data_IF_679695201192
#
_entry.id   IF_679695201192
#
_cell.length_a   1.000
_cell.length_b   1.000
_cell.length_c   1.000
_cell.angle_alpha   90.00
_cell.angle_beta   90.00
_cell.angle_gamma   90.00
#
_symmetry.space_group_name_H-M   'P 1'
#
loop_
_entity.id
_entity.type
_entity.pdbx_description
1 polymer ?
#
# COMPACT_ATOMS: atom_id res chain seq x y z
N UNK A 1 -14.70 -8.80 5.62
CA UNK A 1 -13.57 -7.77 6.14
C UNK A 1 -14.48 -6.26 6.20
N UNK A 2 -14.30 -5.48 7.22
CA UNK A 2 -14.49 -3.91 7.22
C UNK A 2 -13.12 -3.71 7.41
N UNK A 3 -13.20 -2.32 6.11
CA UNK A 3 -11.71 -1.90 6.38
C UNK A 3 -11.80 -0.91 6.75
N UNK A 4 -12.95 0.29 6.74
CA UNK A 4 -12.76 1.08 8.09
C UNK A 4 -12.75 0.77 9.26
N UNK A 5 -13.54 -0.25 10.00
CA UNK A 5 -12.52 -0.65 11.11
C UNK A 5 -11.21 -0.93 11.45
N UNK A 6 -10.27 -1.73 10.20
CA UNK A 6 -8.92 -1.84 10.09
C UNK A 6 -8.41 -0.57 9.73
N UNK A 7 -8.92 0.53 8.77
CA UNK A 7 -8.21 1.56 9.40
C UNK A 7 -7.82 2.27 10.34
N UNK A 8 -8.84 2.09 10.92
CA UNK A 8 -9.24 3.06 12.49
C UNK A 8 -8.59 2.42 13.49
N UNK A 9 -8.00 1.01 13.74
CA UNK A 9 -7.85 0.25 14.18
C UNK A 9 -6.33 -0.31 14.65
N UNK A 10 -5.91 -0.70 12.94
CA UNK A 10 -4.88 -1.67 12.97
C UNK A 10 -3.98 -0.73 12.39
N UNK A 11 -2.35 -0.31 12.54
CA UNK A 11 -1.16 -0.29 12.19
C UNK A 11 0.13 -1.06 11.37
N UNK A 12 0.94 -0.28 10.76
CA UNK A 12 2.27 -1.68 9.59
C UNK A 12 2.49 -2.36 10.84
N UNK A 13 3.26 -1.68 12.03
CA UNK A 13 4.17 -1.95 12.69
C UNK A 13 3.50 -3.55 13.92
N UNK A 14 2.27 -3.78 14.30
CA UNK A 14 1.41 -5.07 14.59
C UNK A 14 0.79 -5.48 13.63
N UNK A 15 0.71 -5.44 12.22
CA UNK A 15 0.97 -6.55 11.27
C UNK A 15 2.08 -7.16 11.00
N UNK A 16 3.40 -6.54 10.47
CA UNK A 16 4.52 -6.62 10.56
C UNK A 16 4.65 -7.76 11.81
N UNK A 17 4.50 -7.88 12.92
CA UNK A 17 5.12 -8.32 14.16
C UNK A 17 3.93 -9.64 13.84
N UNK A 18 2.46 -9.36 13.43
CA UNK A 18 2.41 -10.68 13.61
C UNK A 18 2.34 -11.81 12.14
N UNK A 19 2.91 -11.02 11.08
CA UNK A 19 3.38 -11.86 10.01
C UNK A 19 5.03 -12.63 10.81
N UNK A 20 5.99 -11.64 11.57
CA UNK A 20 7.14 -12.62 12.41
C UNK A 20 6.44 -13.40 12.92
N UNK A 21 5.34 -12.96 13.88
CA UNK A 21 5.43 -14.60 14.69
C UNK A 21 4.67 -15.84 14.08
N UNK A 22 4.55 -15.73 12.67
CA UNK A 22 3.94 -16.45 11.87
C UNK A 22 4.78 -16.99 10.99
N UNK A 23 5.99 -16.28 10.50
CA UNK A 23 7.04 -17.15 9.78
C UNK A 23 7.38 -16.19 8.78
N UNK A 24 6.84 -15.28 8.64
CA UNK A 24 6.56 -14.05 6.78
C UNK A 24 7.20 -13.24 7.33
N UNK A 25 8.69 -13.58 7.37
CA UNK A 25 9.70 -12.30 7.59
C UNK A 25 10.09 -11.23 6.67
N UNK A 26 9.16 -11.42 5.17
CA UNK A 26 9.83 -10.29 4.12
C UNK A 26 8.41 -10.11 3.60
N UNK A 27 7.69 -9.07 4.37
CA UNK A 27 6.59 -8.72 4.01
C UNK A 27 6.36 -6.58 4.24
N UNK A 28 7.34 -6.25 4.33
CA UNK A 28 7.90 -5.02 4.49
C UNK A 28 8.32 -4.59 3.74
N UNK A 29 7.59 -3.71 3.04
CA UNK A 29 8.95 -2.64 1.72
C UNK A 29 9.42 -1.87 2.22
N UNK A 30 10.39 -1.80 1.34
CA UNK A 30 11.85 -0.63 1.93
C UNK A 30 11.39 0.75 2.10
N UNK A 31 11.48 1.16 3.20
CA UNK A 31 11.72 2.50 3.59
C UNK A 31 12.07 3.69 2.71
N UNK A 32 12.12 3.47 1.14
CA UNK A 32 11.61 4.46 0.13
C UNK A 32 10.32 4.61 -0.45
N UNK A 33 8.88 3.74 -0.17
CA UNK A 33 8.04 4.05 -0.34
C UNK A 33 7.30 5.00 0.75
N UNK A 34 7.00 5.34 0.54
CA UNK A 34 5.90 6.79 1.62
C UNK A 34 5.02 7.49 1.34
N UNK A 35 3.89 7.66 2.25
CA UNK A 35 2.40 8.35 2.16
C UNK A 35 2.82 9.83 1.55
N UNK A 36 2.16 10.55 0.45
CA UNK A 36 2.21 11.51 -0.04
C UNK A 36 2.10 12.40 1.12
N UNK A 37 1.16 12.24 2.22
CA UNK A 37 0.78 12.86 3.19
C UNK A 37 0.85 12.24 4.82
N UNK A 38 1.87 12.52 5.81
CA UNK A 38 1.37 11.47 6.98
C UNK A 38 -0.18 10.94 7.76
N UNK A 39 -0.76 11.84 7.45
CA UNK A 39 -2.15 11.25 7.41
C UNK A 39 -2.84 10.10 7.01
N UNK A 40 -2.12 9.84 5.50
CA UNK A 40 -2.73 8.69 4.78
C UNK A 40 -2.52 7.50 5.24
N UNK A 41 -3.78 6.67 5.22
CA UNK A 41 -3.74 5.08 5.11
C UNK A 41 -3.85 4.66 4.51
N UNK A 42 -3.20 3.64 3.93
CA UNK A 42 -3.52 2.47 2.95
C UNK A 42 -4.13 1.35 3.53
N UNK A 43 -5.41 1.08 3.34
CA UNK A 43 -6.01 -0.32 3.37
C UNK A 43 -6.90 -1.22 2.82
N UNK A 44 -6.36 -1.97 1.47
CA UNK A 44 -7.60 -2.86 0.39
C UNK A 44 -6.60 -3.78 0.14
N UNK A 45 -7.15 -4.35 -0.48
CA UNK A 45 -7.01 -5.32 -1.39
C UNK A 45 -5.71 -4.92 -2.76
N UNK A 46 -4.96 -5.55 -3.41
CA UNK A 46 -4.21 -4.96 -4.35
C UNK A 46 -5.15 -5.85 -5.63
N UNK A 47 -4.73 -4.20 -6.24
CA UNK A 47 -4.90 -4.80 -7.57
C UNK A 47 -3.40 -4.29 -9.02
N UNK A 48 -2.75 -5.40 -9.00
CA UNK A 48 -1.57 -5.28 -9.77
C UNK A 48 -1.28 -4.80 -11.10
N UNK A 49 -0.25 -3.58 -11.21
CA UNK A 49 -0.02 -3.60 -12.62
C UNK A 49 0.99 -3.22 -13.01
N UNK A 50 2.13 -4.06 -14.22
CA UNK A 50 3.46 -3.97 -14.48
C UNK A 50 3.64 -2.77 -15.18
N UNK A 51 4.17 -2.13 -15.38
CA UNK A 51 5.04 -0.72 -16.28
C UNK A 51 6.13 -1.68 -16.87
N UNK A 52 6.74 -1.41 -17.91
CA UNK A 52 7.96 -2.01 -18.56
C UNK A 52 7.96 -0.13 -19.21
N UNK A 53 9.92 0.07 -18.65
CA UNK A 53 10.14 1.09 -19.24
C UNK A 53 10.42 0.82 -21.97
N UNK A 54 9.95 2.19 -21.97
CA UNK A 54 9.83 1.75 -23.31
C UNK A 54 10.71 2.70 -23.96
N UNK A 55 11.27 2.54 -25.22
CA UNK A 55 12.38 3.29 -26.05
C UNK A 55 11.75 3.77 -27.45
N UNK A 56 10.36 3.40 -27.70
CA UNK A 56 9.80 3.76 -28.75
C UNK A 56 8.56 3.91 -28.49
N UNK A 57 7.81 5.36 -28.96
CA UNK A 57 6.72 5.29 -28.87
C UNK A 57 5.88 5.69 -30.74
N UNK A 58 5.25 4.83 -30.55
CA UNK A 58 4.00 4.45 -31.85
C UNK A 58 2.93 5.70 -31.31
N UNK A 59 2.71 6.51 -32.34
CA UNK A 59 1.40 7.46 -32.03
C UNK A 59 0.06 6.90 -32.49
N UNK A 60 0.20 5.35 -33.12
CA UNK A 60 -1.02 4.94 -33.63
C UNK A 60 -1.48 3.74 -32.14
N UNK A 61 -0.73 3.84 -31.59
CA UNK A 61 -1.07 3.22 -30.39
C UNK A 61 -1.05 3.91 -28.83
N UNK A 62 -2.76 3.76 -28.47
CA UNK A 62 -2.68 4.32 -27.19
C UNK A 62 -1.99 3.81 -26.20
N UNK A 63 -1.20 4.68 -25.55
CA UNK A 63 0.04 4.10 -24.51
C UNK A 63 -0.75 3.88 -23.06
N UNK A 64 -1.67 4.63 -23.03
CA UNK A 64 -2.81 4.33 -22.28
C UNK A 64 -3.35 3.20 -21.83
N UNK A 65 -3.90 2.74 -22.67
CA UNK A 65 -5.03 1.75 -23.24
C UNK A 65 -5.30 0.66 -22.05
N UNK A 66 -4.13 -0.15 -20.90
CA UNK A 66 -4.04 -1.09 -20.30
C UNK A 66 -4.18 -0.31 -18.71
N UNK A 67 -3.57 0.93 -18.78
CA UNK A 67 -3.69 1.79 -17.58
C UNK A 67 -4.93 2.19 -17.13
N UNK A 68 -5.66 2.65 -18.03
CA UNK A 68 -7.26 3.03 -18.57
C UNK A 68 -8.22 2.14 -18.38
N UNK A 69 -7.58 0.45 -18.75
CA UNK A 69 -8.92 -0.74 -18.42
C UNK A 69 -8.90 -1.14 -16.62
N UNK A 70 -7.49 -0.89 -16.86
CA UNK A 70 -6.96 -1.05 -14.94
C UNK A 70 -8.04 -0.50 -14.02
N UNK A 71 -7.76 0.99 -13.76
CA UNK A 71 -8.25 2.12 -13.40
C UNK A 71 -10.24 2.02 -13.15
N UNK A 72 -10.65 1.84 -14.80
CA UNK A 72 -11.96 1.83 -14.66
C UNK A 72 -12.30 0.29 -14.62
N UNK A 73 -11.51 -0.36 -14.07
CA UNK A 73 -12.08 -1.86 -13.74
C UNK A 73 -11.86 -2.10 -11.84
N UNK A 74 -11.38 -0.82 -11.38
CA UNK A 74 -11.27 -0.79 -9.63
C UNK A 74 -12.41 -1.35 -9.37
N UNK A 75 -12.59 -1.83 -8.25
CA UNK A 75 -13.85 -2.32 -7.16
C UNK A 75 -13.57 -1.27 -5.71
N UNK A 76 -14.81 -0.95 -5.12
CA UNK A 76 -14.60 -1.32 -3.74
C UNK A 76 -13.45 -1.24 -2.61
N UNK A 77 -12.68 -0.65 -2.03
CA UNK A 77 -11.42 -1.30 -1.13
C UNK A 77 -10.21 -1.68 -2.20
N UNK A 78 -10.04 -1.77 -3.55
CA UNK A 78 -8.90 -2.18 -4.06
C UNK A 78 -7.89 -1.12 -3.78
N UNK A 79 -6.81 -1.10 -3.88
CA UNK A 79 -5.63 -0.89 -4.24
C UNK A 79 -4.79 -0.75 -5.25
N UNK A 80 -4.55 -0.06 -6.45
CA UNK A 80 -4.25 -0.19 -7.36
C UNK A 80 -2.60 0.06 -7.08
N UNK A 81 -1.87 -1.25 -7.49
CA UNK A 81 -0.45 -1.14 -7.18
C UNK A 81 0.16 -1.63 -8.46
N UNK A 82 1.11 -0.22 -9.07
CA UNK A 82 1.80 -0.15 -10.51
C UNK A 82 3.33 -0.37 -9.82
N UNK A 83 3.92 -0.70 -10.59
CA UNK A 83 5.28 -1.83 -10.18
C UNK A 83 6.41 -1.10 -11.18
N UNK A 84 6.07 -0.33 -11.03
CA UNK A 84 7.71 0.70 -11.89
C UNK A 84 9.17 -0.34 -11.95
N UNK A 85 9.11 -1.16 -11.20
CA UNK A 85 10.61 -1.35 -11.18
C UNK A 85 11.85 -0.32 -10.58
N UNK A 86 11.46 0.60 -9.96
CA UNK A 86 12.22 1.62 -9.32
C UNK A 86 12.70 2.62 -10.39
N UNK A 87 12.24 2.35 -11.17
CA UNK A 87 12.23 3.47 -12.52
C UNK A 87 11.41 4.74 -12.19
N UNK A 88 12.07 5.69 -11.87
CA UNK A 88 11.21 6.88 -11.15
C UNK A 88 11.40 7.97 -12.49
N UNK A 89 11.67 7.72 -13.39
CA UNK A 89 11.11 8.56 -14.54
C UNK A 89 9.67 8.17 -15.07
N UNK A 90 9.09 6.87 -14.86
CA UNK A 90 7.90 6.74 -14.93
C UNK A 90 6.68 7.17 -13.92
N UNK A 91 5.58 8.05 -13.72
CA UNK A 91 5.29 8.14 -13.55
C UNK A 91 3.83 7.79 -13.60
N UNK A 92 3.25 6.98 -13.40
CA UNK A 92 2.28 6.68 -13.81
C UNK A 92 0.84 6.30 -13.16
N UNK A 93 0.82 7.64 -12.11
CA UNK A 93 -0.04 8.33 -11.08
C UNK A 93 0.15 9.74 -11.02
N UNK A 94 -1.24 10.16 -10.93
CA UNK A 94 -1.51 11.44 -11.26
C UNK A 94 -2.79 12.01 -10.46
N UNK A 95 -3.14 13.28 -10.25
CA UNK A 95 -4.77 14.02 -10.22
C UNK A 95 -5.81 13.16 -10.84
N UNK A 96 -5.59 12.99 -11.88
CA UNK A 96 -7.26 12.28 -12.86
C UNK A 96 -6.98 10.93 -12.50
N UNK A 97 -6.09 10.16 -12.36
CA UNK A 97 -6.53 8.55 -11.56
C UNK A 97 -6.49 8.29 -10.28
N UNK A 98 -6.51 9.22 -9.69
CA UNK A 98 -6.62 9.40 -8.29
C UNK A 98 -8.51 10.07 -8.19
N UNK A 99 -9.22 10.75 -9.04
CA UNK A 99 -10.32 11.47 -9.39
C UNK A 99 -10.78 10.25 -9.32
N UNK A 100 -10.74 9.52 -10.04
CA UNK A 100 -11.71 8.55 -10.94
C UNK A 100 -11.49 7.28 -10.22
N UNK A 101 -10.34 6.90 -9.47
CA UNK A 101 -10.24 5.59 -8.43
C UNK A 101 -11.10 6.22 -6.96
N UNK A 102 -11.25 7.26 -6.71
CA UNK A 102 -12.09 7.51 -5.54
C UNK A 102 -13.46 7.60 -5.84
N UNK A 103 -13.91 8.04 -7.18
CA UNK A 103 -15.40 7.43 -7.62
C UNK A 103 -15.67 6.05 -7.06
N UNK A 104 -15.03 5.60 -7.68
CA UNK A 104 -15.34 4.06 -7.95
C UNK A 104 -14.61 3.57 -6.28
N UNK A 105 -14.38 4.09 -5.20
CA UNK A 105 -14.39 3.70 -3.86
C UNK A 105 -13.12 3.27 -3.65
N UNK A 106 -12.04 3.11 -4.52
CA UNK A 106 -10.89 2.09 -4.44
C UNK A 106 -10.02 3.25 -3.24
N UNK A 107 -9.31 2.10 -2.31
CA UNK A 107 -8.61 2.66 -0.94
C UNK A 107 -7.96 3.49 -1.42
N UNK A 108 -6.93 3.33 -2.61
CA UNK A 108 -5.97 4.41 -3.01
C UNK A 108 -4.66 3.59 -4.15
N UNK A 109 -3.52 4.21 -4.40
CA UNK A 109 -2.68 3.81 -4.88
C UNK A 109 -1.59 3.50 -4.42
N UNK A 110 -0.22 2.46 -4.84
CA UNK A 110 1.05 2.19 -4.32
C UNK A 110 1.78 2.00 -5.43
N UNK A 111 2.62 2.77 -5.58
CA UNK A 111 3.70 2.73 -6.53
C UNK A 111 5.24 2.27 -6.16
N UNK A 112 6.27 1.96 -7.02
CA UNK A 112 7.17 2.56 -6.60
C UNK A 112 8.02 2.97 -7.79
N UNK A 113 7.47 3.80 -8.80
CA UNK A 113 7.56 4.58 -9.57
C UNK A 113 7.44 6.00 -8.91
N UNK A 114 7.03 7.27 -9.90
CA UNK A 114 6.81 8.14 -9.31
C UNK A 114 5.36 8.45 -9.38
N UNK A 115 5.18 9.87 -8.94
CA UNK A 115 3.79 10.63 -8.73
C UNK A 115 3.63 11.82 -9.01
N UNK A 116 2.77 12.52 -9.95
CA UNK A 116 2.52 13.79 -9.94
C UNK A 116 1.22 14.58 -9.57
N UNK A 117 1.21 15.86 -9.73
CA UNK A 117 -0.43 16.53 -9.05
C UNK A 117 -0.15 16.58 -7.51
N UNK A 118 0.78 16.56 -6.89
CA UNK A 118 0.97 15.85 -5.74
C UNK A 118 0.17 16.76 -4.76
N UNK A 119 -0.27 17.80 -5.03
CA UNK A 119 -1.13 19.16 -4.16
C UNK A 119 -2.32 18.54 -4.12
N UNK A 120 -2.80 18.71 -5.42
CA UNK A 120 -3.85 18.06 -5.81
C UNK A 120 -4.34 16.75 -5.07
N UNK A 121 -3.89 15.87 -5.00
CA UNK A 121 -3.44 14.38 -3.94
C UNK A 121 -3.82 14.60 -2.78
N UNK A 122 -2.76 15.26 -2.17
CA UNK A 122 -3.23 16.16 -0.89
C UNK A 122 -4.20 16.72 -0.11
N UNK A 123 -5.18 17.53 -1.26
CA UNK A 123 -6.52 18.18 -1.13
C UNK A 123 -7.44 16.99 -1.09
N UNK A 124 -7.60 16.19 -1.83
CA UNK A 124 -8.38 14.99 -2.36
C UNK A 124 -8.52 13.99 -1.10
N UNK A 125 -7.11 14.35 0.09
CA UNK A 125 -6.98 13.02 0.88
C UNK A 125 -7.08 12.01 0.19
N UNK A 126 -6.59 11.37 -0.61
CA UNK A 126 -6.87 10.08 -1.76
C UNK A 126 -5.49 9.44 -1.27
N UNK A 127 -5.15 8.30 -0.64
CA UNK A 127 -3.93 7.06 -0.14
C UNK A 127 -3.29 6.97 -1.37
N UNK A 128 -2.38 7.83 -1.47
CA UNK A 128 -1.13 7.73 -2.45
C UNK A 128 0.36 6.88 -1.76
N UNK A 129 0.97 6.06 -1.70
CA UNK A 129 2.33 5.89 -1.18
C UNK A 129 3.16 5.35 -2.71
N UNK A 130 4.06 6.12 -2.77
CA UNK A 130 5.08 6.27 -3.92
C UNK A 130 6.62 6.06 -3.48
N UNK A 131 7.39 5.94 -4.62
CA UNK A 131 8.91 5.71 -4.37
C UNK A 131 9.89 7.01 -4.76
N UNK A 132 8.71 8.27 -5.59
CA UNK A 132 9.11 9.51 -5.75
C UNK A 132 8.50 10.21 -6.23
N UNK A 133 8.69 11.60 -6.31
CA UNK A 133 7.61 12.71 -6.73
C UNK A 133 8.43 13.03 -7.88
N UNK A 134 7.50 13.50 -8.59
CA UNK A 134 8.05 14.20 -10.48
C UNK A 134 6.94 14.46 -10.85
N UNK A 135 7.45 15.87 -11.98
CA UNK A 135 6.25 15.96 -13.00
C UNK A 135 6.13 15.55 -13.91
N UNK A 136 6.86 14.54 -14.74
CA UNK A 136 7.17 13.89 -15.93
C UNK A 136 5.77 12.68 -15.78
N UNK A 137 5.35 12.47 -17.26
CA UNK A 137 4.51 11.41 -17.73
C UNK A 137 5.15 10.30 -18.26
N UNK A 138 4.14 9.03 -17.72
CA UNK A 138 4.41 7.10 -18.25
C UNK A 138 4.83 7.54 -19.75
N UNK A 139 3.86 8.70 -21.12
CA UNK A 139 3.97 8.37 -22.29
C UNK A 139 5.86 8.75 -22.45
N UNK A 140 6.45 8.18 -23.48
CA UNK A 140 7.35 8.13 -23.84
C UNK A 140 8.57 7.70 -23.11
N UNK A 141 8.23 7.08 -21.80
CA UNK A 141 8.92 6.47 -20.82
C UNK A 141 8.58 4.87 -20.53
N UNK A 142 7.29 4.67 -19.78
CA UNK A 142 7.06 3.33 -19.49
C UNK A 142 5.33 3.26 -20.23
N UNK A 143 5.18 2.10 -20.35
CA UNK A 143 3.76 1.61 -20.39
C UNK A 143 3.10 0.47 -19.73
N UNK A 144 2.11 0.15 -18.93
CA UNK A 144 2.03 -0.94 -18.30
C UNK A 144 1.10 -1.86 -19.67
N UNK A 145 1.74 -2.99 -19.21
CA UNK A 145 2.17 -4.13 -20.36
C UNK A 145 0.67 -5.34 -19.68
N UNK A 146 0.95 -5.45 -18.17
CA UNK A 146 0.01 -6.30 -17.79
C UNK A 146 -0.42 -6.09 -16.42
N UNK A 147 -1.50 -6.85 -16.10
CA UNK A 147 -1.93 -6.20 -15.16
C UNK A 147 -2.92 -7.86 -14.95
N UNK A 148 -3.89 -7.73 -13.43
CA UNK A 148 -3.52 -8.91 -12.65
C UNK A 148 -2.78 -10.25 -13.11
N UNK A 149 -1.58 -9.66 -12.92
CA UNK A 149 -0.21 -11.21 -12.82
C UNK A 149 0.60 -10.72 -11.76
N UNK A 150 1.28 -12.03 -11.15
CA UNK A 150 2.17 -12.03 -10.14
C UNK A 150 2.90 -11.11 -10.23
N UNK A 151 3.75 -9.91 -9.29
CA UNK A 151 4.47 -9.42 -9.29
C UNK A 151 5.36 -9.31 -8.11
N UNK A 152 6.63 -8.14 -8.11
CA UNK A 152 7.14 -8.03 -7.30
C UNK A 152 7.31 -6.39 -7.19
N UNK A 153 7.30 -5.83 -5.86
CA UNK A 153 8.19 -4.69 -5.59
C UNK A 153 9.08 -4.22 -4.48
N UNK A 154 10.15 -3.66 -4.25
CA UNK A 154 11.31 -3.78 -3.40
C UNK A 154 11.75 -5.04 -2.52
N UNK A 155 11.50 -6.15 -3.19
CA UNK A 155 11.61 -7.61 -3.08
C UNK A 155 10.67 -8.29 -2.46
N UNK A 156 9.52 -7.79 -2.28
CA UNK A 156 8.29 -8.43 -1.66
C UNK A 156 7.57 -9.15 -2.90
N UNK A 157 6.95 -9.93 -2.90
CA UNK A 157 5.96 -11.02 -3.89
C UNK A 157 4.71 -10.11 -3.32
N UNK A 158 3.89 -10.25 -4.73
CA UNK A 158 2.65 -9.19 -4.58
C UNK A 158 1.43 -9.68 -5.34
N UNK A 159 0.51 -10.14 -5.30
CA UNK A 159 -0.69 -10.40 -6.68
C UNK A 159 -1.80 -9.50 -6.19
N UNK A 160 -2.70 -9.86 -7.12
CA UNK A 160 -4.17 -9.08 -7.35
C UNK A 160 -4.92 -9.82 -5.80
N UNK A 161 -5.01 -9.34 -5.06
CA UNK A 161 -6.16 -9.74 -4.09
C UNK A 161 -5.41 -9.81 -2.75
N UNK A 162 -3.93 -9.56 -2.40
CA UNK A 162 -3.46 -9.29 -1.62
C UNK A 162 -3.70 -8.23 -0.85
N UNK A 163 -3.60 -8.63 0.53
CA UNK A 163 -4.17 -7.22 1.61
C UNK A 163 -2.87 -5.98 1.51
N UNK A 164 -2.98 -4.99 1.59
CA UNK A 164 -2.29 -3.84 1.56
C UNK A 164 -2.40 -2.85 3.05
N UNK A 165 -1.31 -3.00 3.63
CA UNK A 165 -2.11 -1.92 5.09
C UNK A 165 -0.87 -0.91 4.65
N UNK A 166 -1.16 0.07 4.54
CA UNK A 166 0.04 0.93 4.88
C UNK A 166 -0.31 2.76 5.52
N UNK A 167 1.19 3.01 6.29
CA UNK A 167 0.93 4.22 7.27
C UNK A 167 2.45 5.19 7.05
N UNK A 168 2.48 5.64 7.98
CA UNK A 168 3.43 6.50 8.19
C UNK A 168 4.82 6.12 8.16
N UNK A 169 4.56 4.30 8.79
CA UNK A 169 6.25 4.24 9.04
C UNK A 169 6.69 3.41 8.04
N UNK A 170 5.39 2.55 7.05
CA UNK A 170 5.67 2.14 5.81
C UNK A 170 4.25 1.50 5.19
N UNK A 171 4.58 0.01 4.47
CA UNK A 171 3.75 -0.72 3.76
C UNK A 171 4.03 -1.99 4.19
N UNK A 172 2.88 -2.86 4.12
CA UNK A 172 3.17 -4.54 4.50
C UNK A 172 2.05 -4.98 3.63
N UNK A 173 2.22 -6.12 3.10
CA UNK A 173 1.60 -7.07 2.23
C UNK A 173 1.70 -8.30 2.66
N UNK A 174 0.34 -8.68 2.75
CA UNK A 174 -0.19 -9.61 3.62
C UNK A 174 -0.96 -10.17 2.48
N UNK A 175 -0.07 -12.03 2.35
CA UNK A 175 -0.59 -12.75 1.36
C UNK A 175 -2.51 -13.09 1.46
N UNK A 176 -2.87 -13.19 0.28
CA UNK A 176 -4.51 -13.17 0.31
C UNK A 176 -4.72 -14.87 1.43
N UNK A 177 -3.72 -16.02 1.02
CA UNK A 177 -4.32 -16.48 1.55
C UNK A 177 -3.92 -16.99 3.41
N UNK A 178 -3.56 -16.15 3.75
CA UNK A 178 -3.68 -15.66 5.45
C UNK A 178 -3.89 -14.42 5.81
N UNK A 179 -4.45 -13.85 4.80
CA UNK A 179 -5.01 -12.48 5.32
C UNK A 179 -5.83 -12.68 6.50
N UNK A 180 -6.93 -13.45 6.57
CA UNK A 180 -8.23 -13.43 7.55
C UNK A 180 -7.00 -13.80 9.26
N UNK A 181 -6.47 -15.09 9.04
CA UNK A 181 -5.76 -15.25 10.06
C UNK A 181 -4.86 -14.04 10.53
N UNK A 182 -4.07 -13.55 9.77
CA UNK A 182 -3.28 -11.99 10.23
C UNK A 182 -4.25 -11.40 10.62
N UNK A 183 -4.86 -10.67 10.37
CA UNK A 183 -5.72 -9.65 10.87
C UNK A 183 -6.62 -9.67 12.28
N UNK A 184 -6.91 -11.31 12.08
CA UNK A 184 -8.03 -11.90 13.35
C UNK A 184 -6.86 -11.39 14.93
N UNK A 185 -5.44 -12.05 14.35
CA UNK A 185 -4.21 -11.93 15.67
C UNK A 185 -3.62 -10.77 15.70
N UNK A 186 -3.54 -9.69 14.13
CA UNK A 186 -3.60 -8.14 15.06
C UNK A 186 -4.22 -7.67 15.46
N UNK A 187 -6.11 -8.07 15.49
CA UNK A 187 -7.04 -6.84 16.35
C UNK A 187 -6.45 -7.72 17.72
N UNK A 188 -6.45 -8.89 17.88
CA UNK A 188 -5.92 -9.52 19.12
C UNK A 188 -4.49 -8.81 20.24
N UNK A 189 -3.52 -8.67 19.14
CA UNK A 189 -2.25 -8.33 19.60
C UNK A 189 -2.60 -6.15 20.10
N UNK A 190 -3.45 -5.78 19.25
CA UNK A 190 -3.72 -4.27 19.06
C UNK A 190 -4.96 -4.46 20.99
N UNK A 191 -5.33 -5.50 21.01
CA UNK A 191 -6.21 -5.01 22.01
C UNK A 191 -5.02 -5.37 23.34
N UNK A 192 -4.16 -6.25 23.50
CA UNK A 192 -3.31 -6.75 24.58
C UNK A 192 -2.42 -5.27 24.59
N UNK A 193 -1.60 -4.73 23.76
CA UNK A 193 -0.97 -3.74 23.75
C UNK A 193 -1.74 -2.55 24.64
N UNK A 194 -2.99 -2.32 24.07
CA UNK A 194 -3.81 -1.19 25.09
C UNK A 194 -3.93 -1.30 26.14
N UNK A 195 -4.00 -2.69 26.84
CA UNK A 195 -4.09 -2.99 28.11
C UNK A 195 -2.32 -2.78 28.69
N UNK A 196 -1.41 -2.94 28.51
CA UNK A 196 0.21 -2.76 28.15
C UNK A 196 0.23 -0.99 28.27
N UNK A 197 -0.51 -0.27 27.43
CA UNK A 197 -0.13 1.36 27.36
C UNK A 197 -0.89 1.42 28.56
N UNK A 198 -2.46 1.30 28.90
CA UNK A 198 -2.52 1.77 29.76
C UNK A 198 -2.15 1.43 31.56
N UNK A 199 -1.34 0.51 31.63
CA UNK A 199 -0.38 0.11 32.63
C UNK A 199 0.83 0.90 32.95
N UNK A 200 1.42 1.27 31.87
CA UNK A 200 2.56 2.31 31.54
C UNK A 200 1.84 3.70 32.00
N UNK A 201 0.61 4.11 31.09
CA UNK A 201 0.12 5.07 31.57
C UNK A 201 -0.04 5.53 33.15
N UNK A 202 -0.46 4.37 33.63
CA UNK A 202 -0.81 4.68 35.26
C UNK A 202 0.20 4.09 35.98
N UNK A 203 1.93 4.42 35.83
CA UNK A 203 3.16 4.38 35.76
C UNK A 203 3.95 2.76 36.51
N UNK A 204 2.97 1.86 36.10
CA UNK A 204 3.63 0.20 36.17
C UNK A 204 4.91 0.26 35.50
N UNK A 205 6.23 -0.13 36.10
CA UNK A 205 7.58 -0.35 35.00
C UNK A 205 7.19 -1.22 33.66
N UNK A 206 7.92 -0.75 32.86
CA UNK A 206 7.66 -1.68 31.78
C UNK A 206 8.37 -3.22 31.93
N UNK A 207 9.51 -2.88 32.87
CA UNK A 207 9.50 -4.71 33.49
C UNK A 207 8.40 -5.43 33.48
N UNK A 208 7.56 -4.53 34.68
CA UNK A 208 6.99 -5.59 35.24
C UNK A 208 5.21 -6.06 34.21
N UNK A 209 5.59 -4.68 32.77
CA UNK A 209 4.31 -5.18 32.85
C UNK A 209 4.70 -5.94 31.29
N UNK A 210 5.73 -6.08 30.94
CA UNK A 210 6.40 -7.19 30.34
C UNK A 210 6.40 -8.57 30.97
N UNK A 211 6.78 -8.46 32.35
CA UNK A 211 6.68 -9.87 32.94
C UNK A 211 5.28 -10.57 33.35
N UNK A 212 4.49 -9.69 33.32
CA UNK A 212 2.89 -9.70 32.93
C UNK A 212 2.39 -9.85 32.10
N UNK A 213 2.87 -9.45 30.76
CA UNK A 213 1.93 -9.60 29.50
C UNK A 213 2.85 -9.99 28.22
N UNK A 214 4.12 -10.20 28.41
CA UNK A 214 4.97 -10.36 27.73
C UNK A 214 5.44 -10.17 26.16
N UNK A 215 5.14 -9.00 25.93
CA UNK A 215 4.58 -7.66 25.20
C UNK A 215 5.25 -6.39 25.45
N UNK A 216 6.48 -5.52 24.84
CA UNK A 216 7.40 -4.63 24.20
C UNK A 216 6.51 -3.87 22.80
#
# INVERSE_FOLDING_TARGET
MDFQELKHTLYSAVISDTLDSMGYLNQVLSSGIRPLDDSMILCGLARVGIYMKIYHDDEKVNVYEHEIALIDSLQPNEVAVLLCHQHHEIAPWGELLSTRSQYLEAAGCLTDGSVRDVKRIRQMKFPVFAGNIGPLDSKHRGKLMWYDVPGKIHGVNVNSGDFIFGDVDGVVIVPQQITAEVVEKALQKVREENQVRGMLENGVSLAKAFEEHGIL
#
